data_IF_405047194063
#
_entry.id   IF_405047194063
#
_cell.length_a   1.000
_cell.length_b   1.000
_cell.length_c   1.000
_cell.angle_alpha   90.00
_cell.angle_beta   90.00
_cell.angle_gamma   90.00
#
_symmetry.space_group_name_H-M   'P 1'
#
loop_
_entity.id
_entity.type
_entity.pdbx_description
1 polymer ?
#
# COMPACT_ATOMS: atom_id res chain seq x y z
N UNK A 1 -17.15 13.67 -27.12
CA UNK A 1 -15.62 12.42 -25.79
C UNK A 1 -16.05 13.10 -24.88
N UNK A 2 -16.01 11.69 -23.87
CA UNK A 2 -16.75 11.43 -22.28
C UNK A 2 -15.21 11.87 -21.26
N UNK A 3 -15.88 12.61 -20.72
CA UNK A 3 -15.08 13.54 -19.55
C UNK A 3 -14.83 12.20 -18.29
N UNK A 4 -15.14 11.12 -18.53
CA UNK A 4 -14.39 10.24 -17.86
C UNK A 4 -13.22 10.50 -16.56
N UNK A 5 -13.04 9.80 -15.54
CA UNK A 5 -12.11 9.72 -14.13
C UNK A 5 -11.26 8.98 -15.47
N UNK A 6 -9.83 9.21 -14.95
CA UNK A 6 -8.74 9.00 -15.59
C UNK A 6 -8.52 7.69 -14.81
N UNK A 7 -8.01 6.77 -15.91
CA UNK A 7 -7.22 5.39 -15.40
C UNK A 7 -6.23 5.77 -14.12
N UNK A 8 -6.04 4.79 -13.22
CA UNK A 8 -5.59 4.74 -11.92
C UNK A 8 -3.98 3.94 -12.43
N UNK A 9 -3.31 4.66 -12.85
CA UNK A 9 -2.00 4.33 -13.42
C UNK A 9 -1.02 3.81 -12.51
N UNK A 10 -0.54 4.18 -11.36
CA UNK A 10 -0.09 3.69 -10.07
C UNK A 10 -0.39 3.80 -8.69
N UNK A 11 -0.16 2.89 -8.33
CA UNK A 11 -0.69 2.59 -7.22
C UNK A 11 0.06 2.02 -6.02
N UNK A 12 0.31 2.76 -4.85
CA UNK A 12 0.71 2.09 -3.32
C UNK A 12 0.31 1.10 -2.72
N UNK A 13 0.07 -0.06 -2.27
CA UNK A 13 -0.47 -1.16 -1.48
C UNK A 13 -0.59 -0.80 -0.17
N UNK A 14 -1.35 -0.70 1.19
CA UNK A 14 -1.48 -0.69 1.78
C UNK A 14 -0.65 -1.90 2.38
N UNK A 15 -0.78 -1.89 4.07
CA UNK A 15 -0.04 -2.97 4.16
C UNK A 15 -1.20 -4.26 4.63
N UNK A 16 -2.22 -4.22 4.89
CA UNK A 16 -3.55 -4.60 4.25
C UNK A 16 -4.12 -5.37 3.17
N UNK A 17 -4.13 -4.22 2.55
CA UNK A 17 -4.32 -4.69 0.91
C UNK A 17 -3.21 -5.74 0.31
N UNK A 18 -2.00 -5.72 0.60
CA UNK A 18 -0.65 -6.45 0.10
C UNK A 18 -0.72 -8.04 0.93
N UNK A 19 -1.41 -7.98 2.62
CA UNK A 19 -1.63 -9.19 2.88
C UNK A 19 -2.59 -9.50 2.21
N UNK A 20 -4.00 -9.47 1.91
CA UNK A 20 -5.13 -10.21 1.61
C UNK A 20 -4.51 -10.28 -0.28
N UNK A 21 -3.69 -9.75 -0.98
CA UNK A 21 -4.10 -10.16 -2.24
C UNK A 21 -2.72 -11.22 -2.59
N UNK A 22 -2.27 -11.63 -1.12
CA UNK A 22 -1.14 -12.25 -0.76
C UNK A 22 -1.76 -14.07 -0.63
N UNK A 23 -2.55 -13.59 0.18
CA UNK A 23 -2.95 -14.82 1.33
C UNK A 23 -4.68 -15.31 0.92
N UNK A 24 -5.10 -14.02 1.03
CA UNK A 24 -6.97 -13.71 0.93
C UNK A 24 -7.21 -13.31 -0.11
N UNK A 25 -7.35 -13.59 -1.67
CA UNK A 25 -7.33 -12.13 -2.61
C UNK A 25 -9.02 -11.44 -2.62
N UNK A 26 -9.81 -12.99 -2.19
CA UNK A 26 -11.34 -12.45 -2.10
C UNK A 26 -11.53 -11.18 -1.39
N UNK A 27 -10.73 -11.04 -0.27
CA UNK A 27 -10.75 -10.02 0.58
C UNK A 27 -10.83 -8.82 0.12
N UNK A 28 -10.21 -8.33 -1.19
CA UNK A 28 -10.21 -7.65 -1.94
C UNK A 28 -11.30 -7.34 -2.78
N UNK A 29 -11.72 -6.28 -3.12
CA UNK A 29 -12.97 -6.10 -3.77
C UNK A 29 -12.34 -5.98 -5.44
N UNK A 30 -14.07 -6.75 -6.18
CA UNK A 30 -13.40 -7.02 -7.46
C UNK A 30 -13.02 -6.58 -8.50
N UNK A 31 -13.57 -4.56 -7.99
CA UNK A 31 -13.13 -3.70 -8.45
C UNK A 31 -11.99 -3.36 -8.24
N UNK A 32 -11.43 -3.22 -7.38
CA UNK A 32 -10.31 -2.98 -6.45
C UNK A 32 -9.28 -4.05 -7.75
N UNK A 33 -9.25 -5.37 -7.52
CA UNK A 33 -8.96 -6.52 -7.95
C UNK A 33 -8.42 -6.10 -9.76
N UNK A 34 -9.82 -5.78 -10.31
CA UNK A 34 -9.61 -5.30 -11.87
C UNK A 34 -8.68 -4.27 -12.33
N UNK A 35 -8.48 -3.01 -11.05
CA UNK A 35 -7.43 -2.44 -11.58
C UNK A 35 -6.32 -2.69 -11.23
N UNK A 36 -6.15 -3.64 -9.95
CA UNK A 36 -4.36 -4.06 -9.88
C UNK A 36 -4.08 -5.14 -10.87
N UNK A 37 -4.97 -5.63 -11.76
CA UNK A 37 -4.42 -6.59 -12.42
C UNK A 37 -4.19 -6.52 -13.62
N UNK A 38 -4.45 -4.70 -14.17
CA UNK A 38 -4.67 -4.30 -15.48
C UNK A 38 -3.09 -3.94 -16.03
N UNK A 39 -2.40 -4.62 -17.03
CA UNK A 39 -0.72 -4.04 -17.26
C UNK A 39 -0.60 -3.48 -17.79
N UNK A 40 -1.00 -2.20 -17.24
CA UNK A 40 -0.50 -0.88 -17.35
C UNK A 40 -0.76 0.01 -16.28
N UNK A 41 -1.01 -0.92 -15.12
CA UNK A 41 -1.02 -0.47 -13.65
C UNK A 41 0.26 -0.75 -13.22
N UNK A 42 1.05 0.60 -12.33
CA UNK A 42 2.52 -0.10 -11.86
C UNK A 42 1.54 -0.41 -10.45
N UNK A 43 2.13 -1.42 -9.81
CA UNK A 43 1.85 -1.58 -8.34
C UNK A 43 3.10 -1.62 -7.56
N UNK A 44 2.91 -0.92 -6.29
CA UNK A 44 4.31 -0.47 -5.72
C UNK A 44 3.59 -0.87 -4.00
N UNK A 45 4.47 -1.29 -3.27
CA UNK A 45 4.88 -1.96 -2.00
C UNK A 45 6.03 -1.32 -0.94
N UNK A 46 5.17 -0.52 -0.23
CA UNK A 46 6.72 0.26 0.68
C UNK A 46 7.31 -1.07 1.78
N UNK A 47 8.69 -0.42 1.88
CA UNK A 47 9.41 -0.88 2.98
C UNK A 47 8.84 -1.26 4.06
N UNK A 48 7.87 0.03 4.69
CA UNK A 48 7.28 0.25 6.04
C UNK A 48 6.37 -0.73 5.99
N UNK A 49 5.98 -1.96 5.03
CA UNK A 49 4.92 -2.96 5.08
C UNK A 49 6.18 -3.79 5.26
N UNK A 50 7.13 -4.38 5.00
CA UNK A 50 7.78 -5.51 5.48
C UNK A 50 8.50 -5.44 7.13
N UNK A 51 8.10 -3.84 6.96
CA UNK A 51 8.79 -3.62 8.33
C UNK A 51 7.51 -3.85 9.52
N UNK A 52 6.36 -3.14 9.44
CA UNK A 52 5.23 -3.87 9.79
C UNK A 52 5.00 -5.09 9.97
N UNK A 53 5.03 -5.65 9.15
CA UNK A 53 4.51 -7.18 8.76
C UNK A 53 5.55 -8.03 9.75
N UNK A 54 7.29 -7.77 10.09
CA UNK A 54 8.16 -8.47 10.61
C UNK A 54 7.93 -8.12 11.82
N UNK A 55 7.71 -6.41 13.10
CA UNK A 55 6.73 -6.40 14.13
C UNK A 55 6.32 -7.24 14.72
N UNK A 56 5.25 -7.35 13.74
CA UNK A 56 3.60 -7.96 14.22
C UNK A 56 3.92 -9.63 14.08
N UNK A 57 4.46 -10.52 13.61
CA UNK A 57 5.03 -11.53 13.32
C UNK A 57 5.99 -11.80 14.84
N UNK A 58 6.64 -10.73 15.04
CA UNK A 58 7.64 -10.94 16.15
C UNK A 58 6.51 -11.02 17.44
N UNK A 59 5.28 -10.27 17.76
CA UNK A 59 4.41 -10.38 18.35
C UNK A 59 3.27 -10.86 18.48
N UNK A 60 3.23 -11.90 17.60
CA UNK A 60 2.51 -13.44 17.35
C UNK A 60 1.30 -12.61 17.18
N UNK A 61 1.50 -11.34 16.38
CA UNK A 61 -0.03 -11.28 16.05
C UNK A 61 -0.09 -11.61 14.75
N UNK A 62 0.46 -11.99 13.81
CA UNK A 62 0.45 -12.25 12.65
C UNK A 62 1.44 -13.41 11.94
N UNK A 63 1.08 -13.71 11.18
CA UNK A 63 1.69 -15.19 10.16
C UNK A 63 2.68 -14.88 9.11
N UNK A 64 3.33 -13.99 9.32
CA UNK A 64 3.88 -13.48 8.31
C UNK A 64 5.43 -14.11 8.05
N UNK A 65 5.89 -15.38 8.53
CA UNK A 65 7.35 -15.31 8.20
C UNK A 65 7.71 -16.44 6.81
N UNK A 66 6.36 -16.78 6.03
CA UNK A 66 5.73 -17.16 4.54
C UNK A 66 6.40 -16.08 3.86
N UNK A 67 5.61 -14.75 4.29
CA UNK A 67 6.06 -13.80 3.25
C UNK A 67 7.03 -13.29 3.36
N UNK A 68 7.73 -12.67 4.59
CA UNK A 68 9.05 -12.53 4.93
C UNK A 68 9.85 -13.05 3.92
N UNK A 69 10.69 -14.20 4.35
CA UNK A 69 11.21 -15.60 3.92
C UNK A 69 11.22 -15.34 1.81
N UNK A 70 10.17 -15.59 1.50
CA UNK A 70 9.91 -15.19 0.25
C UNK A 70 9.46 -13.49 -0.53
N UNK A 71 9.90 -12.80 0.53
CA UNK A 71 9.71 -11.33 -0.11
C UNK A 71 9.72 -10.68 -1.53
N UNK A 72 10.97 -10.91 -1.91
CA UNK A 72 11.66 -10.63 -3.34
C UNK A 72 10.83 -11.32 -4.34
N UNK A 73 10.54 -12.95 -4.44
CA UNK A 73 9.93 -13.38 -5.06
C UNK A 73 8.07 -13.55 -4.82
N UNK A 74 7.94 -12.97 -3.76
CA UNK A 74 6.58 -12.84 -3.88
C UNK A 74 5.83 -11.44 -4.62
N UNK A 75 6.97 -10.39 -4.62
CA UNK A 75 6.58 -9.24 -5.14
C UNK A 75 7.31 -9.27 -6.78
N UNK A 76 7.99 -9.79 -7.25
CA UNK A 76 8.03 -10.45 -8.60
C UNK A 76 7.10 -10.78 -9.37
N UNK A 77 6.57 -12.19 -8.39
CA UNK A 77 5.29 -12.63 -9.07
C UNK A 77 4.39 -11.89 -9.19
N UNK A 78 3.76 -10.83 -8.18
CA UNK A 78 2.69 -10.13 -8.16
C UNK A 78 3.03 -8.94 -9.42
N UNK A 79 4.37 -8.72 -9.62
CA UNK A 79 4.80 -7.20 -10.89
C UNK A 79 5.24 -6.29 -9.87
N UNK A 80 5.17 -6.06 -8.45
CA UNK A 80 5.12 -5.53 -7.45
C UNK A 80 6.64 -5.00 -7.31
N UNK A 81 6.90 -2.97 -6.99
CA UNK A 81 8.24 -2.86 -7.21
C UNK A 81 7.88 -2.67 -5.42
N UNK A 82 9.41 -2.46 -4.69
CA UNK A 82 9.63 -1.91 -3.68
C UNK A 82 9.94 -0.66 -3.59
N UNK A 83 9.25 0.33 -2.60
CA UNK A 83 9.81 1.30 -2.48
C UNK A 83 10.49 1.35 -1.67
N UNK A 84 11.57 1.88 -1.24
CA UNK A 84 12.67 2.20 0.13
C UNK A 84 11.75 3.43 0.52
N UNK A 85 12.43 3.56 2.09
CA UNK A 85 11.92 4.98 2.67
C UNK A 85 12.88 5.18 2.68
N UNK A 86 12.97 7.00 2.45
CA UNK A 86 14.22 7.89 2.19
C UNK A 86 13.76 8.77 3.48
N UNK A 87 15.13 10.04 4.02
CA UNK A 87 14.93 10.57 4.56
C UNK A 87 13.27 11.70 4.23
N UNK A 88 13.35 11.84 3.00
CA UNK A 88 12.31 13.07 2.89
C UNK A 88 10.86 12.46 3.11
N UNK A 89 10.71 10.90 2.72
CA UNK A 89 9.47 10.39 3.14
C UNK A 89 9.08 10.22 4.93
N UNK A 90 10.20 10.03 5.47
CA UNK A 90 10.39 10.26 6.98
C UNK A 90 10.03 11.45 7.40
N UNK A 91 10.56 12.37 6.57
CA UNK A 91 10.14 13.47 7.26
C UNK A 91 8.63 14.23 6.93
N UNK A 92 8.38 13.98 5.70
CA UNK A 92 7.07 14.41 5.63
C UNK A 92 6.30 13.49 5.92
N UNK A 93 6.39 12.25 6.62
CA UNK A 93 5.37 11.34 7.23
C UNK A 93 5.01 11.68 8.95
N UNK A 94 6.03 12.46 9.27
CA UNK A 94 6.01 13.17 10.52
C UNK A 94 5.66 14.47 10.60
N UNK A 95 5.40 14.76 9.64
CA UNK A 95 4.54 16.29 9.30
C UNK A 95 3.23 16.27 8.69
N UNK A 96 2.81 15.15 8.36
CA UNK A 96 1.39 15.54 7.86
C UNK A 96 0.20 15.89 8.73
N UNK A 97 0.06 16.89 8.06
CA UNK A 97 -1.23 17.32 9.36
C UNK A 97 -2.56 16.39 9.49
N UNK A 98 -2.14 15.46 10.01
CA UNK A 98 -3.31 13.37 10.05
C UNK A 98 -3.40 13.41 11.97
N UNK A 99 -4.47 13.27 12.52
CA UNK A 99 -3.87 13.24 13.78
C UNK A 99 -3.48 11.85 14.09
N UNK A 100 -4.05 10.70 12.99
CA UNK A 100 -3.52 9.47 13.07
C UNK A 100 -2.13 8.97 13.41
N UNK A 101 -1.99 8.34 14.23
CA UNK A 101 -0.12 8.13 14.89
C UNK A 101 0.24 7.16 14.05
N UNK A 102 -0.30 5.95 13.70
CA UNK A 102 0.36 4.75 13.11
C UNK A 102 1.51 4.95 11.92
N UNK A 103 2.66 5.15 12.52
CA UNK A 103 3.74 5.27 12.06
C UNK A 103 4.31 4.99 10.72
N UNK A 104 3.55 3.56 10.37
CA UNK A 104 3.49 2.72 8.93
C UNK A 104 2.74 3.37 8.24
N UNK A 105 1.85 3.93 8.49
CA UNK A 105 0.36 4.42 7.49
C UNK A 105 1.22 5.82 7.36
N UNK A 106 1.26 6.24 8.40
CA UNK A 106 2.01 7.84 8.03
C UNK A 106 3.28 7.70 7.28
N UNK A 107 4.06 6.83 6.82
CA UNK A 107 5.34 6.67 6.19
C UNK A 107 4.16 5.94 4.18
N UNK A 108 3.87 5.18 4.47
CA UNK A 108 2.62 4.66 2.97
C UNK A 108 1.97 6.36 2.27
N UNK A 109 1.44 6.92 3.29
CA UNK A 109 0.71 8.12 3.47
C UNK A 109 1.94 8.88 2.16
N UNK A 110 2.73 9.42 2.62
CA UNK A 110 3.67 10.17 2.58
C UNK A 110 4.31 9.74 1.28
N UNK A 111 4.94 8.63 0.89
CA UNK A 111 5.21 8.28 -0.05
C UNK A 111 4.29 7.76 -1.03
N UNK A 112 3.02 7.69 -0.97
CA UNK A 112 2.46 8.37 -2.25
C UNK A 112 1.93 9.37 -2.26
N UNK A 113 2.04 10.59 -1.47
CA UNK A 113 1.75 12.05 -1.83
C UNK A 113 2.82 12.62 -2.57
N UNK A 114 4.54 11.96 -2.17
CA UNK A 114 5.72 12.79 -2.72
C UNK A 114 5.31 12.17 -4.14
N UNK A 115 4.96 11.19 -4.78
CA UNK A 115 5.24 10.12 -5.85
C UNK A 115 3.94 10.16 -6.40
N UNK A 116 2.91 11.02 -6.27
CA UNK A 116 1.41 11.26 -6.74
C UNK A 116 1.27 9.52 -7.34
N UNK A 117 0.71 8.61 -6.34
CA UNK A 117 0.58 7.29 -5.88
C UNK A 117 -1.12 7.48 -5.35
N UNK A 118 -2.06 6.45 -6.06
CA UNK A 118 -2.82 6.58 -5.58
C UNK A 118 -3.13 5.23 -4.83
N UNK A 119 -3.31 5.09 -3.15
CA UNK A 119 -2.71 3.81 -2.07
C UNK A 119 -4.42 3.29 -2.35
N UNK A 120 -4.04 2.09 -2.53
CA UNK A 120 -4.93 0.40 -2.23
C UNK A 120 -5.58 0.44 -0.76
N UNK A 121 -6.24 0.71 -0.12
CA UNK A 121 -6.72 0.84 1.10
C UNK A 121 -7.71 0.18 1.87
N UNK A 122 -8.63 -0.22 2.54
CA UNK A 122 -9.70 -0.05 3.28
C UNK A 122 -9.92 0.12 4.70
N UNK A 123 -8.74 1.00 4.66
CA UNK A 123 -8.50 1.59 6.18
C UNK A 123 -9.43 3.19 6.01
N UNK A 124 -10.49 3.00 7.17
CA UNK A 124 -11.25 4.51 7.11
C UNK A 124 -10.90 5.45 7.61
N UNK A 125 -9.54 5.40 8.26
CA UNK A 125 -8.58 6.59 8.25
C UNK A 125 -7.93 7.20 7.41
N UNK A 126 -7.52 6.27 6.51
CA UNK A 126 -6.73 6.88 5.07
C UNK A 126 -7.31 7.17 4.31
N UNK A 127 -9.02 6.30 3.97
CA UNK A 127 -10.01 7.06 3.22
C UNK A 127 -10.64 8.66 3.60
N UNK A 128 -10.79 8.47 4.57
CA UNK A 128 -11.30 10.01 5.25
C UNK A 128 -10.35 10.91 5.27
N UNK A 129 -9.34 11.15 4.98
CA UNK A 129 -8.12 12.15 5.77
C UNK A 129 -8.11 12.27 4.29
N UNK A 130 -7.79 11.48 2.79
CA UNK A 130 -8.00 11.90 1.64
C UNK A 130 -6.47 13.17 1.32
N UNK A 131 -5.35 12.44 1.97
CA UNK A 131 -4.34 13.14 1.69
C UNK A 131 -3.48 12.83 0.76
N UNK A 132 -3.73 11.79 -0.21
CA UNK A 132 -3.57 11.28 -1.62
C UNK A 132 -4.61 10.59 -2.51
N UNK A 133 -5.17 10.72 -3.32
CA UNK A 133 -5.99 9.85 -4.12
C UNK A 133 -6.46 8.39 -3.61
N UNK A 134 -7.56 7.54 -3.33
CA UNK A 134 -7.04 6.47 -2.75
C UNK A 134 -8.34 5.54 -3.63
N UNK A 135 -7.71 4.35 -3.36
CA UNK A 135 -8.60 2.56 -4.17
C UNK A 135 -9.04 1.77 -3.33
N UNK A 136 -10.37 2.55 -2.86
CA UNK A 136 -11.12 1.48 -1.95
C UNK A 136 -10.89 -0.35 -2.00
N UNK A 137 -10.00 -1.17 -1.34
CA UNK A 137 -10.29 -2.53 -1.63
C UNK A 137 -11.22 -3.26 -0.57
#
# INVERSE_FOLDING_TARGET
MTAGTPPIAAVLLDTNALLWLVSIPEKVSTAARKVLSEPSTEVSVSAASAWEIAIKTRLGRLDGDPLLSAWSDILADMSATEIPIDASDAILAGRLPWDHRDPFDRVIVAQAARRNLTIATSDTRILRAALTPTLKT
#
